data_IF_036185707077
#
_entry.id   IF_036185707077
#
_cell.length_a   1.000
_cell.length_b   1.000
_cell.length_c   1.000
_cell.angle_alpha   90.00
_cell.angle_beta   90.00
_cell.angle_gamma   90.00
#
_symmetry.space_group_name_H-M   'P 1'
#
loop_
_entity.id
_entity.type
_entity.pdbx_description
1 polymer ?
#
# COMPACT_ATOMS: atom_id res chain seq x y z
N UNK A 1 4.98 27.78 14.26
CA UNK A 1 4.35 27.84 13.21
C UNK A 1 5.35 28.28 11.85
N UNK A 2 6.17 27.90 11.42
CA UNK A 2 6.95 28.01 10.38
C UNK A 2 7.14 27.45 8.89
N UNK A 3 6.54 26.78 8.18
CA UNK A 3 6.20 25.98 7.27
C UNK A 3 5.66 26.10 5.87
N UNK A 4 5.84 26.42 5.07
CA UNK A 4 5.82 26.65 3.36
C UNK A 4 5.72 25.86 2.68
N UNK A 5 4.93 25.39 2.09
CA UNK A 5 4.25 24.71 0.80
C UNK A 5 5.15 24.76 -0.18
N UNK A 6 5.91 24.22 -0.85
CA UNK A 6 6.89 24.32 -2.03
C UNK A 6 6.38 23.54 -3.03
N UNK A 7 6.74 24.06 -4.51
CA UNK A 7 6.08 23.50 -5.98
C UNK A 7 4.61 23.40 -6.12
N UNK A 8 3.93 22.73 -7.07
CA UNK A 8 2.92 22.42 -7.61
C UNK A 8 1.90 21.74 -6.92
N UNK A 9 0.63 21.97 -6.42
CA UNK A 9 -0.50 20.90 -5.66
C UNK A 9 -1.11 20.26 -6.52
N UNK A 10 -0.78 18.77 -6.84
CA UNK A 10 -1.95 18.17 -7.42
C UNK A 10 -2.99 17.22 -6.24
N UNK A 11 -3.89 18.16 -6.55
CA UNK A 11 -5.33 17.20 -5.57
C UNK A 11 -5.90 16.38 -6.34
N UNK A 12 -5.94 15.05 -5.40
CA UNK A 12 -6.37 14.12 -5.72
C UNK A 12 -7.60 13.14 -4.33
N UNK A 13 -8.57 13.07 -4.76
CA UNK A 13 -9.79 12.72 -4.39
C UNK A 13 -9.88 11.01 -4.31
N UNK A 14 -9.32 10.23 -3.61
CA UNK A 14 -9.81 8.65 -3.72
C UNK A 14 -11.32 8.32 -3.28
N UNK A 15 -11.89 9.55 -2.85
CA UNK A 15 -13.31 8.57 -2.40
C UNK A 15 -14.35 8.32 -3.53
N UNK A 16 -13.84 9.20 -4.83
CA UNK A 16 -14.49 9.02 -6.07
C UNK A 16 -14.49 7.40 -6.63
N UNK A 17 -13.92 6.33 -6.02
CA UNK A 17 -13.81 5.47 -6.40
C UNK A 17 -14.83 4.28 -6.01
N UNK A 18 -15.29 3.71 -7.08
CA UNK A 18 -16.74 2.64 -6.57
C UNK A 18 -15.68 1.66 -5.89
N UNK A 19 -14.87 1.50 -5.49
CA UNK A 19 -14.10 0.09 -5.13
C UNK A 19 -14.00 0.37 -3.43
N UNK A 20 -13.89 1.62 -2.86
CA UNK A 20 -13.19 1.70 -2.15
C UNK A 20 -14.68 2.07 -0.66
N UNK A 21 -14.20 1.67 0.88
CA UNK A 21 -15.24 1.87 2.03
C UNK A 21 -15.11 3.51 2.13
N UNK A 22 -16.18 4.36 2.74
CA UNK A 22 -16.27 5.55 3.26
C UNK A 22 -14.86 4.77 4.34
N UNK A 23 -14.79 5.72 4.98
CA UNK A 23 -14.05 5.55 5.69
C UNK A 23 -13.35 7.17 6.73
N UNK A 24 -13.41 7.15 8.05
CA UNK A 24 -12.56 8.27 8.67
C UNK A 24 -10.66 7.83 9.31
N UNK A 25 -11.04 7.03 9.06
CA UNK A 25 -9.39 6.21 9.48
C UNK A 25 -8.41 7.01 8.65
N UNK A 26 -7.64 8.12 9.56
CA UNK A 26 -6.56 8.88 8.73
C UNK A 26 -5.15 7.52 7.94
N UNK A 27 -5.43 7.05 8.22
CA UNK A 27 -4.44 5.66 7.54
C UNK A 27 -4.90 5.20 6.19
N UNK A 28 -6.28 5.33 6.44
CA UNK A 28 -6.46 4.99 4.52
C UNK A 28 -6.58 6.14 4.01
N UNK A 29 -6.70 7.52 4.22
CA UNK A 29 -6.52 8.37 3.56
C UNK A 29 -5.36 8.59 3.46
N UNK A 30 -3.78 8.36 3.78
CA UNK A 30 -2.80 8.03 3.62
C UNK A 30 -2.30 7.18 2.97
N UNK A 31 -3.21 6.24 2.23
CA UNK A 31 -3.09 4.53 1.56
C UNK A 31 -2.14 4.62 0.44
N UNK A 32 -1.15 5.26 0.01
CA UNK A 32 -0.39 5.29 -1.18
C UNK A 32 -1.15 4.16 -2.67
N UNK A 33 -1.55 2.99 -2.24
CA UNK A 33 -1.69 2.26 -3.13
C UNK A 33 -3.26 2.71 -3.77
N UNK A 34 -4.18 3.89 -3.04
CA UNK A 34 -5.46 4.02 -3.49
C UNK A 34 -5.35 4.92 -4.80
N UNK A 35 -5.85 4.68 -6.11
CA UNK A 35 -5.82 5.66 -7.02
C UNK A 35 -7.21 5.62 -7.68
N UNK A 36 -7.27 6.60 -8.77
CA UNK A 36 -8.12 6.59 -9.68
C UNK A 36 -8.90 8.02 -9.83
N UNK A 37 -8.54 8.99 -9.48
CA UNK A 37 -9.24 10.46 -9.34
C UNK A 37 -8.72 10.75 -10.55
N UNK A 38 -9.82 11.57 -11.52
CA UNK A 38 -10.37 11.83 -13.02
C UNK A 38 -10.48 13.30 -12.94
N UNK A 39 -10.32 14.06 -11.35
CA UNK A 39 -10.61 15.92 -11.24
C UNK A 39 -11.94 15.50 -11.10
N UNK A 40 -12.37 16.73 -10.67
CA UNK A 40 -13.74 17.17 -9.54
C UNK A 40 -14.61 16.97 -10.44
N UNK A 41 -14.91 17.10 -11.44
CA UNK A 41 -16.05 17.36 -12.16
C UNK A 41 -16.03 15.58 -13.24
N UNK A 42 -15.30 14.87 -12.98
CA UNK A 42 -15.06 13.44 -14.12
C UNK A 42 -15.66 12.62 -13.46
N UNK A 43 -16.05 11.65 -13.59
CA UNK A 43 -16.52 10.19 -13.43
C UNK A 43 -14.91 9.22 -13.03
N UNK A 44 -15.08 8.84 -12.14
CA UNK A 44 -14.48 7.65 -12.17
C UNK A 44 -14.41 6.62 -13.08
N UNK A 45 -13.12 6.55 -13.23
CA UNK A 45 -12.52 5.70 -14.85
C UNK A 45 -11.20 5.71 -14.16
N UNK A 46 -10.82 3.90 -14.20
CA UNK A 46 -9.10 3.61 -14.25
C UNK A 46 -8.69 3.86 -15.96
N UNK A 47 -7.85 4.69 -15.15
CA UNK A 47 -7.07 4.75 -17.02
C UNK A 47 -5.75 4.41 -17.16
N UNK A 48 -5.33 3.46 -15.90
CA UNK A 48 -4.52 2.68 -15.61
C UNK A 48 -4.85 1.16 -15.01
N UNK A 49 -4.39 0.10 -16.11
CA UNK A 49 -4.46 -1.25 -15.30
C UNK A 49 -3.70 -1.52 -14.41
N UNK A 50 -4.68 -0.82 -13.41
CA UNK A 50 -3.75 -1.10 -11.90
C UNK A 50 -4.78 -2.01 -11.12
N UNK A 51 -4.17 -3.62 -10.91
CA UNK A 51 -4.80 -3.92 -9.71
C UNK A 51 -5.53 -3.35 -8.46
N UNK A 52 -6.74 -3.63 -7.98
CA UNK A 52 -7.32 -2.70 -7.17
C UNK A 52 -7.08 -3.91 -5.52
N UNK A 53 -6.33 -4.90 -5.92
CA UNK A 53 -5.97 -5.18 -4.74
C UNK A 53 -4.91 -5.03 -4.17
N UNK A 54 -3.79 -4.21 -4.52
CA UNK A 54 -2.93 -3.41 -4.60
C UNK A 54 -3.03 -2.69 -2.99
N UNK A 55 -4.75 -2.16 -2.95
CA UNK A 55 -5.28 -1.04 -1.67
C UNK A 55 -4.88 -1.62 -0.41
N UNK A 56 -5.67 -2.95 -0.44
CA UNK A 56 -5.09 -3.99 0.67
C UNK A 56 -4.23 -4.48 1.05
N UNK A 57 -2.98 -3.77 0.42
CA UNK A 57 -1.64 -4.33 1.06
C UNK A 57 -1.05 -4.12 2.78
N UNK A 58 -1.53 -3.05 3.17
CA UNK A 58 -1.73 -2.83 4.46
C UNK A 58 -3.12 -2.67 4.99
N UNK A 59 -3.93 -2.39 4.71
CA UNK A 59 -5.36 -1.99 5.33
C UNK A 59 -6.76 -2.88 4.76
N UNK A 60 -7.68 -2.30 5.14
CA UNK A 60 -9.17 -3.20 4.67
C UNK A 60 -9.54 -1.93 3.95
N UNK A 61 -9.31 -1.29 3.14
CA UNK A 61 -10.06 -0.10 2.32
C UNK A 61 -11.15 -0.66 1.57
N UNK A 62 -10.68 -1.33 0.55
CA UNK A 62 -11.40 -2.39 -0.37
C UNK A 62 -13.07 -2.29 0.68
N UNK A 63 -14.13 -2.39 -0.55
CA UNK A 63 -15.05 -3.43 -0.31
C UNK A 63 -15.17 -4.64 0.26
N UNK A 64 -15.89 -5.43 0.94
CA UNK A 64 -16.36 -6.70 0.91
C UNK A 64 -16.40 -7.41 -0.70
N UNK A 65 -17.20 -6.54 -1.28
CA UNK A 65 -17.44 -7.06 -2.53
C UNK A 65 -16.35 -7.47 -3.35
N UNK A 66 -15.37 -6.88 -3.47
CA UNK A 66 -14.15 -6.59 -4.15
C UNK A 66 -13.36 -8.38 -3.90
N UNK A 67 -13.92 -9.02 -2.45
CA UNK A 67 -13.26 -10.54 -2.20
C UNK A 67 -11.28 -10.70 -2.47
N UNK A 68 -10.91 -9.00 -1.88
CA UNK A 68 -9.80 -9.38 -1.77
C UNK A 68 -9.25 -8.75 -0.06
N UNK A 69 -8.59 -10.18 0.67
CA UNK A 69 -8.15 -10.33 2.09
C UNK A 69 -7.96 -8.65 2.24
N UNK A 70 -7.72 -8.19 3.71
CA UNK A 70 -7.35 -6.76 4.45
C UNK A 70 -5.77 -7.01 4.63
N UNK A 71 -5.09 -6.36 4.95
CA UNK A 71 -3.39 -6.27 4.98
C UNK A 71 -2.43 -7.32 4.51
N UNK A 72 -3.22 -8.23 3.37
CA UNK A 72 -2.83 -9.00 2.58
C UNK A 72 -0.92 -9.19 2.50
N UNK A 73 -0.30 -8.34 2.63
CA UNK A 73 1.26 -8.24 2.34
C UNK A 73 1.86 -8.50 3.72
N UNK A 74 2.19 -10.06 3.57
CA UNK A 74 3.46 -10.59 4.55
C UNK A 74 3.97 -11.33 4.12
N UNK A 75 5.66 -11.28 4.58
CA UNK A 75 6.43 -12.85 4.15
C UNK A 75 6.11 -14.46 4.38
N UNK A 76 6.03 -14.74 3.43
CA UNK A 76 5.74 -16.22 3.59
C UNK A 76 6.47 -16.95 4.74
N UNK A 77 5.38 -17.05 5.52
CA UNK A 77 5.22 -17.59 6.87
C UNK A 77 6.01 -16.57 7.85
N UNK A 78 5.65 -15.75 7.58
CA UNK A 78 6.22 -14.35 8.63
C UNK A 78 8.00 -14.63 8.25
N UNK A 79 8.72 -14.78 6.90
CA UNK A 79 10.11 -14.52 7.06
C UNK A 79 10.26 -16.06 7.45
N UNK A 80 9.87 -17.20 8.38
CA UNK A 80 10.63 -18.35 9.09
C UNK A 80 10.48 -19.56 7.94
N UNK A 81 11.63 -20.13 7.68
CA UNK A 81 12.09 -21.26 6.75
C UNK A 81 12.42 -22.70 7.97
N UNK A 82 12.58 -23.83 7.38
CA UNK A 82 12.37 -25.11 8.28
C UNK A 82 14.29 -25.26 7.51
N UNK A 83 14.99 -25.27 8.71
CA UNK A 83 16.28 -25.01 8.27
C UNK A 83 16.21 -27.16 7.83
N UNK A 84 17.99 -27.63 7.82
CA UNK A 84 17.95 -28.70 7.85
C UNK A 84 17.71 -29.94 8.25
N UNK A 85 17.77 -29.40 9.48
CA UNK A 85 17.18 -30.24 10.72
C UNK A 85 15.78 -29.81 11.44
N UNK A 86 15.21 -29.28 10.34
CA UNK A 86 13.43 -29.32 10.53
C UNK A 86 12.97 -28.24 11.49
N UNK A 87 13.64 -27.79 12.18
CA UNK A 87 13.26 -26.53 13.01
C UNK A 87 12.88 -25.19 11.98
N UNK A 88 11.97 -24.42 12.77
CA UNK A 88 11.95 -23.13 12.04
C UNK A 88 13.10 -21.85 12.42
N UNK A 89 13.53 -21.42 11.94
CA UNK A 89 14.57 -20.36 12.26
C UNK A 89 14.08 -19.08 10.84
N UNK A 90 14.49 -17.99 11.87
CA UNK A 90 14.20 -16.84 10.72
C UNK A 90 15.13 -16.63 9.16
N UNK A 91 14.85 -16.51 8.28
CA UNK A 91 15.56 -15.97 7.24
C UNK A 91 16.46 -15.35 7.49
N UNK A 92 17.84 -15.27 7.19
CA UNK A 92 18.80 -13.58 7.23
C UNK A 92 18.29 -12.73 6.27
N UNK A 93 18.56 -11.64 5.91
CA UNK A 93 18.35 -10.65 4.94
C UNK A 93 19.23 -11.23 3.55
N UNK A 94 18.75 -11.23 2.61
CA UNK A 94 19.53 -11.02 1.92
C UNK A 94 20.35 -10.09 1.47
N UNK A 95 21.76 -10.43 0.83
CA UNK A 95 22.93 -9.74 0.39
C UNK A 95 22.72 -8.30 -0.09
N UNK A 96 21.24 -7.76 -1.33
CA UNK A 96 21.04 -6.74 -0.84
C UNK A 96 20.60 -5.66 -0.20
N UNK A 97 19.84 -6.27 0.67
CA UNK A 97 18.98 -5.94 2.32
C UNK A 97 20.03 -5.49 3.33
N UNK A 98 21.05 -5.78 2.98
CA UNK A 98 22.21 -5.59 3.99
C UNK A 98 22.55 -3.85 4.13
N UNK A 99 22.40 -3.42 4.98
CA UNK A 99 22.91 -1.83 5.49
C UNK A 99 24.51 -2.05 4.99
N UNK A 100 24.11 -1.00 3.76
CA UNK A 100 25.73 -0.99 3.14
C UNK A 100 26.52 0.48 4.20
N UNK A 101 27.30 0.30 4.54
CA UNK A 101 28.09 1.16 5.20
C UNK A 101 28.88 2.43 3.79
N UNK A 102 27.81 3.87 3.87
CA UNK A 102 28.33 4.82 3.50
C UNK A 102 29.55 5.69 3.94
N UNK A 103 30.57 4.96 2.93
CA UNK A 103 32.40 5.44 3.26
C UNK A 103 32.22 7.38 3.01
N UNK A 104 32.71 8.14 3.62
CA UNK A 104 32.56 9.79 3.42
C UNK A 104 33.73 9.56 2.61
#
# INVERSE_FOLDING_TARGET
MGYVNIGTKLKIDSRVSPFLKETHHPGDWHNLQATGWNGKDQKYEMKVNRNIALVNKSCALLKEECLVPECWWVEKNKGMLKNEDGDWVLATPDDEDMPVVEFE
#
